data_IF_073171517439
#
_entry.id   IF_073171517439
#
_cell.length_a   1.000
_cell.length_b   1.000
_cell.length_c   1.000
_cell.angle_alpha   90.00
_cell.angle_beta   90.00
_cell.angle_gamma   90.00
#
_symmetry.space_group_name_H-M   'P 1'
#
loop_
_entity.id
_entity.type
_entity.pdbx_description
1 polymer ?
#
# COMPACT_ATOMS: atom_id res chain seq x y z
N UNK A 1 32.90 10.79 6.93
CA UNK A 1 31.68 10.91 6.41
C UNK A 1 30.54 10.43 6.86
N UNK A 2 29.65 11.24 7.15
CA UNK A 2 28.44 10.09 7.81
C UNK A 2 27.49 10.33 6.61
N UNK A 3 27.34 9.02 6.92
CA UNK A 3 26.24 8.35 5.53
C UNK A 3 25.27 8.51 6.64
N UNK A 4 24.24 9.04 6.05
CA UNK A 4 22.85 9.38 6.49
C UNK A 4 21.62 7.78 5.76
N UNK A 5 22.07 6.75 6.63
CA UNK A 5 20.79 5.60 5.75
C UNK A 5 19.89 5.96 6.07
N UNK A 6 18.52 5.53 4.93
CA UNK A 6 17.48 5.43 5.72
C UNK A 6 16.08 6.61 5.43
N UNK A 7 16.77 7.56 5.32
CA UNK A 7 15.86 8.69 5.58
C UNK A 7 14.47 8.97 4.87
N UNK A 8 14.18 8.40 3.99
CA UNK A 8 12.72 8.96 2.89
C UNK A 8 12.23 7.59 3.46
N UNK A 9 11.66 7.47 4.66
CA UNK A 9 10.26 7.54 4.97
C UNK A 9 8.74 8.30 4.26
N UNK A 10 8.61 7.77 2.93
CA UNK A 10 6.99 8.84 2.67
C UNK A 10 6.63 9.42 4.08
N UNK A 11 5.38 10.68 4.17
CA UNK A 11 4.88 10.75 5.07
C UNK A 11 3.19 10.30 4.49
N UNK A 12 2.59 9.25 5.96
CA UNK A 12 1.72 8.66 5.99
C UNK A 12 0.48 8.92 4.80
N UNK A 13 -0.05 7.94 4.20
CA UNK A 13 -1.52 8.07 3.42
C UNK A 13 -2.19 8.86 4.09
N UNK A 14 -2.52 10.14 3.58
CA UNK A 14 -4.00 11.04 4.24
C UNK A 14 -4.61 10.15 4.35
N UNK A 15 -5.79 10.47 5.53
CA UNK A 15 -6.61 9.61 6.05
C UNK A 15 -8.05 9.48 4.70
N UNK A 16 -7.96 10.20 3.70
CA UNK A 16 -9.01 10.42 2.57
C UNK A 16 -8.43 9.45 1.65
N UNK A 17 -7.19 9.15 1.96
CA UNK A 17 -6.65 7.65 0.61
C UNK A 17 -6.54 6.61 1.04
N UNK A 18 -6.94 6.60 2.72
CA UNK A 18 -7.03 5.41 3.19
C UNK A 18 -8.88 4.70 3.04
N UNK A 19 -9.29 6.06 3.21
CA UNK A 19 -10.55 5.29 2.69
C UNK A 19 -11.38 5.15 1.19
N UNK A 20 -10.79 5.79 0.49
CA UNK A 20 -10.63 5.54 -0.60
C UNK A 20 -10.36 3.87 -1.13
N UNK A 21 -9.38 3.00 -1.08
CA UNK A 21 -9.37 1.52 -0.78
C UNK A 21 -10.29 0.96 -0.15
N UNK A 22 -10.58 1.29 0.98
CA UNK A 22 -11.54 0.60 1.90
C UNK A 22 -12.74 0.45 1.53
N UNK A 23 -12.94 1.67 0.66
CA UNK A 23 -14.48 1.72 0.16
C UNK A 23 -15.12 0.69 -1.21
N UNK A 24 -13.91 0.54 -2.21
CA UNK A 24 -13.60 0.10 -2.66
C UNK A 24 -13.67 -1.78 -2.27
N UNK A 25 -12.87 -1.58 -0.99
CA UNK A 25 -12.97 -3.05 -0.82
C UNK A 25 -14.46 -3.93 0.10
N UNK A 26 -15.11 -2.81 0.52
CA UNK A 26 -16.47 -2.77 0.98
C UNK A 26 -17.28 -2.97 -0.04
N UNK A 27 -17.17 -2.62 -1.38
CA UNK A 27 -18.10 -3.49 -2.41
C UNK A 27 -18.41 -4.51 -2.75
N UNK A 28 -17.26 -5.31 -2.49
CA UNK A 28 -17.37 -7.19 -2.29
C UNK A 28 -18.76 -7.40 -1.80
N UNK A 29 -19.03 -6.64 -0.78
CA UNK A 29 -20.37 -6.89 0.31
C UNK A 29 -21.29 -6.27 -0.58
N UNK A 30 -21.15 -5.83 -1.83
CA UNK A 30 -22.66 -5.45 -2.64
C UNK A 30 -22.85 -6.21 -4.11
N UNK A 31 -23.70 -7.02 -4.00
CA UNK A 31 -24.08 -7.98 -5.36
C UNK A 31 -24.51 -7.03 -6.60
N UNK A 32 -23.91 -7.70 -7.85
CA UNK A 32 -24.40 -6.33 -8.91
C UNK A 32 -25.69 -7.00 -9.35
N UNK A 33 -26.25 -6.31 -10.24
CA UNK A 33 -27.52 -6.63 -10.50
C UNK A 33 -27.96 -8.09 -10.91
N UNK A 34 -26.69 -8.95 -11.25
CA UNK A 34 -26.95 -10.38 -11.56
C UNK A 34 -26.76 -11.05 -10.13
N UNK A 35 -27.09 -10.24 -9.02
CA UNK A 35 -26.65 -11.34 -7.73
C UNK A 35 -25.42 -11.50 -7.61
N UNK A 36 -24.06 -11.33 -8.50
CA UNK A 36 -22.37 -11.89 -8.54
C UNK A 36 -21.72 -11.04 -7.70
N UNK A 37 -20.88 -11.78 -7.01
CA UNK A 37 -20.18 -10.69 -6.16
C UNK A 37 -18.46 -10.48 -7.35
N UNK A 38 -18.38 -8.99 -6.99
CA UNK A 38 -17.75 -7.82 -7.66
C UNK A 38 -16.39 -8.48 -7.26
N UNK A 39 -15.52 -9.25 -7.53
CA UNK A 39 -14.17 -10.12 -7.41
C UNK A 39 -12.85 -8.73 -7.89
N UNK A 40 -13.32 -8.09 -9.54
CA UNK A 40 -12.79 -7.25 -9.53
C UNK A 40 -12.28 -6.41 -9.10
N UNK A 41 -13.16 -5.73 -8.15
CA UNK A 41 -13.13 -4.57 -7.09
C UNK A 41 -11.78 -4.47 -5.90
N UNK A 42 -11.93 -5.79 -5.76
CA UNK A 42 -10.90 -6.46 -4.14
C UNK A 42 -9.42 -6.15 -5.56
N UNK A 43 -9.17 -7.01 -6.64
CA UNK A 43 -8.25 -6.60 -6.83
C UNK A 43 -8.02 -5.12 -6.93
N UNK A 44 -8.39 -4.12 -7.77
CA UNK A 44 -8.48 -3.02 -7.83
C UNK A 44 -8.23 -2.38 -6.22
N UNK A 45 -8.81 -2.62 -5.22
CA UNK A 45 -8.47 -1.99 -3.96
C UNK A 45 -7.46 -2.79 -3.72
N UNK A 46 -6.70 -4.19 -3.43
CA UNK A 46 -5.59 -4.39 -3.20
C UNK A 46 -4.61 -2.96 -3.95
N UNK A 47 -4.73 -3.12 -5.09
CA UNK A 47 -3.09 -1.80 -5.93
C UNK A 47 -3.31 -1.05 -5.83
N UNK A 48 -5.13 -0.27 -5.24
CA UNK A 48 -4.57 1.07 -4.58
C UNK A 48 -3.97 1.19 -3.10
N UNK A 49 -4.17 0.53 -2.62
CA UNK A 49 -3.52 0.05 -1.42
C UNK A 49 -2.47 0.14 -1.67
N UNK A 50 -1.55 -0.83 -2.01
CA UNK A 50 -0.01 -0.68 -2.40
C UNK A 50 0.26 0.46 -2.95
N UNK A 51 -0.25 1.35 -4.03
CA UNK A 51 0.14 2.38 -4.53
C UNK A 51 -0.06 3.49 -3.31
N UNK A 52 -0.47 3.52 -2.56
CA UNK A 52 -1.23 4.64 -1.47
C UNK A 52 -0.81 4.91 -0.40
N UNK A 53 -0.39 3.25 0.37
CA UNK A 53 -0.10 2.89 1.59
C UNK A 53 1.17 2.29 1.99
N UNK A 54 1.41 0.99 1.28
CA UNK A 54 2.63 -0.21 1.56
C UNK A 54 3.31 0.54 0.54
N UNK A 55 4.04 1.18 -0.54
CA UNK A 55 5.13 1.69 -0.82
C UNK A 55 5.49 2.92 -0.32
N UNK A 56 4.45 3.85 0.02
CA UNK A 56 5.11 4.86 0.93
C UNK A 56 5.77 4.81 1.83
N UNK A 57 4.96 4.12 2.92
CA UNK A 57 5.59 3.50 4.28
C UNK A 57 6.59 2.31 4.05
N UNK A 58 6.76 1.77 2.98
CA UNK A 58 8.30 0.48 2.87
C UNK A 58 9.69 1.09 2.93
N UNK A 59 10.36 1.06 3.53
CA UNK A 59 12.05 1.14 3.65
C UNK A 59 12.58 0.46 2.28
N UNK A 60 13.10 1.47 1.44
CA UNK A 60 13.43 1.39 0.25
C UNK A 60 15.18 1.32 0.02
N UNK A 61 15.58 0.02 0.33
CA UNK A 61 17.11 0.06 0.14
C UNK A 61 17.31 -0.08 -1.40
N UNK A 62 18.91 0.27 -1.89
CA UNK A 62 19.57 0.21 -3.08
C UNK A 62 20.19 -0.92 -3.19
N UNK A 63 20.36 -2.06 -2.62
CA UNK A 63 20.76 -3.32 -2.48
C UNK A 63 20.43 -4.36 -1.72
N UNK A 64 20.71 -5.56 -1.45
CA UNK A 64 20.18 -6.65 -0.59
C UNK A 64 21.28 -6.67 1.41
N UNK A 65 22.43 -6.08 0.76
CA UNK A 65 23.42 -6.41 1.65
C UNK A 65 23.21 -4.61 2.65
N UNK A 66 22.79 -3.31 1.74
CA UNK A 66 22.57 -2.28 2.79
C UNK A 66 21.20 -2.67 3.77
N UNK A 67 20.05 -3.33 2.94
CA UNK A 67 19.16 -4.07 4.23
C UNK A 67 19.58 -4.71 5.15
N UNK A 68 20.70 -5.77 4.98
CA UNK A 68 20.88 -6.77 6.06
C UNK A 68 21.73 -5.96 7.23
N UNK A 69 22.24 -4.84 6.82
CA UNK A 69 23.50 -4.28 7.61
C UNK A 69 22.57 -3.51 8.06
N UNK A 70 21.45 -2.66 7.73
CA UNK A 70 20.14 -2.04 8.58
C UNK A 70 19.50 -2.47 9.70
N UNK A 71 19.38 -4.13 9.34
CA UNK A 71 17.93 -4.95 9.99
C UNK A 71 18.80 -5.68 10.99
N UNK A 72 20.50 -5.87 11.14
CA UNK A 72 20.78 -6.54 12.04
C UNK A 72 22.04 -6.41 13.08
#
# INVERSE_FOLDING_TARGET
MTTTYGKSVAEPASEKEQLDYHALNALLNLYDSNGQIQFGKDREAANQFFLQHVNRNTVFFHDLEEKMEYLV
#
